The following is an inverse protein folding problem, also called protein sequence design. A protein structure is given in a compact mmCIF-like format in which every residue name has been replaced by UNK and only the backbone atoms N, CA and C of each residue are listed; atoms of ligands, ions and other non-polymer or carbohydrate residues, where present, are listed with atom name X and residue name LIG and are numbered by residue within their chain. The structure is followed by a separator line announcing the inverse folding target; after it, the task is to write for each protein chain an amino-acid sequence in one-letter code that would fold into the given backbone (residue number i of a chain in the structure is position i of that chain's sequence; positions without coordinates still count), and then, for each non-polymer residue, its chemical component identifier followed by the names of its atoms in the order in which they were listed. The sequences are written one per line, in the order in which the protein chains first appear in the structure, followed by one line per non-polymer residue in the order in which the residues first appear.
data_IF_885688548070
#
_entry.id   IF_885688548070
#
_cell.length_a   1.000
_cell.length_b   1.000
_cell.length_c   1.000
_cell.angle_alpha   90.00
_cell.angle_beta   90.00
_cell.angle_gamma   90.00
#
_symmetry.space_group_name_H-M   'P 1'
#
loop_
_entity.id
_entity.type
_entity.pdbx_description
1 polymer ?
#
# COMPACT_ATOMS: atom_id res chain seq x y z
N UNK A 1 -3.30 20.31 -0.29
CA UNK A 1 -3.15 19.33 -1.53
C UNK A 1 -2.06 19.23 -2.14
N UNK A 2 -1.56 18.19 -1.21
CA UNK A 2 0.01 18.07 -2.26
C UNK A 2 -0.61 17.75 -4.31
N UNK A 3 -0.23 18.41 -4.68
CA UNK A 3 -0.12 17.78 -6.38
C UNK A 3 0.26 16.48 -6.15
N UNK A 4 0.31 15.68 -6.57
CA UNK A 4 1.09 14.22 -7.50
C UNK A 4 1.94 14.70 -8.33
N UNK A 5 3.11 14.95 -8.10
CA UNK A 5 3.76 15.02 -9.40
C UNK A 5 5.10 14.11 -9.97
N UNK A 6 5.96 13.72 -11.16
CA UNK A 6 6.29 12.93 -11.39
C UNK A 6 7.93 13.45 -11.92
N UNK A 7 9.16 13.03 -11.80
CA UNK A 7 10.14 13.18 -12.11
C UNK A 7 10.14 12.52 -13.58
N UNK A 8 11.79 13.08 -14.54
CA UNK A 8 11.40 12.65 -15.41
C UNK A 8 11.81 10.67 -15.78
N UNK A 9 12.10 10.10 -14.11
CA UNK A 9 12.04 8.75 -14.45
C UNK A 9 10.49 8.20 -14.39
N UNK A 10 9.25 8.94 -14.21
CA UNK A 10 7.80 8.64 -14.11
C UNK A 10 8.10 8.06 -12.52
N UNK A 11 8.58 8.69 -11.72
CA UNK A 11 8.55 8.49 -10.37
C UNK A 11 7.55 9.44 -9.46
N UNK A 12 7.35 9.40 -8.59
CA UNK A 12 6.32 10.27 -7.65
C UNK A 12 7.65 11.10 -6.89
N UNK A 13 7.08 12.21 -6.92
CA UNK A 13 7.96 13.14 -5.68
C UNK A 13 7.14 14.07 -5.06
N UNK A 14 7.11 14.55 -4.10
CA UNK A 14 8.45 14.47 -3.53
C UNK A 14 8.83 12.84 -2.94
N UNK A 15 10.02 12.56 -3.04
CA UNK A 15 10.76 11.13 -2.75
C UNK A 15 10.66 10.52 -1.12
N UNK A 16 8.85 10.87 -0.89
CA UNK A 16 8.75 10.74 0.46
C UNK A 16 7.47 9.80 0.47
N UNK A 17 7.19 9.11 1.78
CA UNK A 17 5.57 8.63 1.95
C UNK A 17 4.59 10.48 1.21
N UNK A 18 3.75 9.93 0.79
CA UNK A 18 2.79 11.14 0.20
C UNK A 18 1.41 10.38 0.59
N UNK A 19 0.60 11.18 1.25
CA UNK A 19 -0.75 10.90 1.59
C UNK A 19 -1.38 10.94 0.07
N UNK A 20 -2.63 10.32 0.72
CA UNK A 20 -3.55 10.51 -0.85
C UNK A 20 -4.82 9.63 -0.05
N UNK A 21 -5.88 10.26 -0.74
CA UNK A 21 -7.40 9.52 -0.65
C UNK A 21 -7.69 8.92 -1.51
N UNK A 22 -8.97 8.34 -1.96
CA UNK A 22 -9.24 7.39 -2.49
C UNK A 22 -9.64 8.26 -3.72
N UNK A 23 -10.11 8.94 -3.93
CA UNK A 23 -10.90 9.74 -4.77
C UNK A 23 -9.11 10.53 -6.13
N UNK A 24 -8.21 11.13 -5.11
CA UNK A 24 -6.89 11.29 -5.65
C UNK A 24 -6.38 10.13 -6.36
N UNK A 25 -6.44 8.77 -5.51
CA UNK A 25 -5.44 7.57 -5.98
C UNK A 25 -6.69 7.25 -7.37
N UNK A 26 -7.49 7.36 -7.32
CA UNK A 26 -8.60 6.95 -8.59
C UNK A 26 -7.92 7.61 -9.86
N UNK A 27 -7.88 9.31 -9.24
CA UNK A 27 -8.23 10.45 -10.57
C UNK A 27 -6.51 10.41 -11.22
N UNK A 28 -5.90 10.07 -10.25
CA UNK A 28 -4.24 10.18 -10.81
C UNK A 28 -3.88 9.23 -11.32
N UNK A 29 -4.38 7.82 -10.98
CA UNK A 29 -3.62 6.45 -11.25
C UNK A 29 -4.50 5.43 -11.86
N UNK A 30 -5.77 5.54 -12.22
CA UNK A 30 -6.73 5.05 -13.05
C UNK A 30 -6.75 6.05 -14.46
N UNK A 31 -5.87 5.68 -15.07
CA UNK A 31 -6.02 6.47 -16.38
C UNK A 31 -5.60 5.49 -17.98
N UNK A 32 -5.70 4.29 -17.69
CA UNK A 32 -5.73 3.04 -18.63
C UNK A 32 -6.85 1.53 -17.89
N UNK A 33 -6.95 1.01 -19.08
CA UNK A 33 -7.87 -0.86 -18.73
C UNK A 33 -6.91 -1.18 -17.62
N UNK A 34 -5.91 -1.20 -18.18
CA UNK A 34 -4.95 -2.23 -16.79
C UNK A 34 -5.06 -2.14 -15.53
N UNK A 35 -5.01 -0.60 -15.30
CA UNK A 35 -4.96 0.21 -14.06
C UNK A 35 -6.10 0.22 -13.59
N UNK A 36 -7.24 0.10 -14.22
CA UNK A 36 -8.56 0.23 -13.80
C UNK A 36 -9.07 -1.18 -13.02
N UNK A 37 -8.46 -2.11 -14.02
CA UNK A 37 -8.34 -4.07 -13.30
C UNK A 37 -7.58 -4.24 -12.65
N UNK A 38 -6.65 -3.50 -12.22
CA UNK A 38 -6.13 -3.50 -10.80
C UNK A 38 -6.59 -2.67 -9.72
N UNK A 39 -6.85 -1.52 -9.91
CA UNK A 39 -7.72 -0.83 -8.99
C UNK A 39 -8.62 -1.77 -8.36
N UNK A 40 -9.76 -2.26 -9.22
CA UNK A 40 -10.79 -3.00 -9.37
C UNK A 40 -10.56 -3.96 -7.78
N UNK A 41 -9.70 -5.20 -8.29
CA UNK A 41 -8.89 -5.50 -7.30
C UNK A 41 -8.35 -5.27 -5.87
N UNK A 42 -8.00 -4.01 -5.56
CA UNK A 42 -7.60 -3.57 -4.49
C UNK A 42 -8.75 -3.60 -3.72
N UNK A 43 -9.64 -2.36 -4.73
CA UNK A 43 -11.11 -1.79 -3.66
C UNK A 43 -11.56 -3.20 -3.32
N UNK A 44 -11.62 -4.64 -3.90
CA UNK A 44 -11.95 -5.80 -3.69
C UNK A 44 -11.46 -6.30 -2.31
N UNK A 45 -10.17 -6.39 -2.17
CA UNK A 45 -9.05 -6.94 -1.27
C UNK A 45 -9.77 -6.09 -0.20
N UNK A 46 -9.77 -4.53 -0.13
CA UNK A 46 -10.41 -3.62 1.11
C UNK A 46 -11.94 -4.13 1.50
N UNK A 47 -12.43 -4.33 0.79
CA UNK A 47 -13.77 -4.83 1.32
C UNK A 47 -13.45 -6.25 1.47
N UNK A 48 -12.97 -7.32 1.27
CA UNK A 48 -12.75 -8.67 2.22
C UNK A 48 -12.26 -7.93 3.32
N UNK A 49 -11.02 -7.80 3.62
CA UNK A 49 -10.17 -7.13 4.98
C UNK A 49 -11.58 -6.43 5.78
N UNK A 50 -12.44 -5.63 5.51
CA UNK A 50 -13.40 -5.14 6.69
C UNK A 50 -14.39 -6.05 6.56
N UNK A 51 -15.01 -6.87 5.64
CA UNK A 51 -15.53 -8.16 6.01
C UNK A 51 -15.11 -9.05 7.02
N UNK A 52 -13.97 -9.22 7.03
CA UNK A 52 -13.59 -10.57 8.07
C UNK A 52 -13.16 -9.41 9.81
N UNK A 53 -13.91 -8.37 9.54
CA UNK A 53 -13.85 -7.64 10.72
C UNK A 53 -12.28 -6.23 11.47
N UNK A 54 -11.47 -6.77 10.02
CA UNK A 54 -10.75 -5.13 10.33
C UNK A 54 -11.09 -3.95 10.33
N UNK A 55 -10.88 -2.92 11.04
CA UNK A 55 -11.93 -1.67 11.47
C UNK A 55 -10.96 -0.65 11.03
N UNK A 56 -9.21 -0.64 10.68
CA UNK A 56 -8.42 0.20 10.13
C UNK A 56 -7.37 -0.31 9.63
N UNK A 57 -7.00 0.37 8.51
CA UNK A 57 -5.73 -0.20 7.40
C UNK A 57 -5.40 1.06 6.87
N UNK A 58 -3.98 1.40 7.23
CA UNK A 58 -3.01 1.93 6.64
C UNK A 58 -2.19 1.08 5.17
N UNK A 59 -2.44 1.47 4.39
CA UNK A 59 -1.45 0.61 2.81
C UNK A 59 -0.37 2.07 2.26
N UNK A 60 0.43 1.39 2.72
CA UNK A 60 1.39 1.96 1.38
C UNK A 60 1.58 1.41 -0.03
N UNK A 61 1.61 2.02 -1.05
CA UNK A 61 1.63 1.69 -2.23
C UNK A 61 2.66 2.29 -3.24
N UNK A 62 3.60 1.09 -3.56
CA UNK A 62 4.44 1.52 -4.56
C UNK A 62 3.81 0.77 -6.10
N UNK A 63 5.51 0.45 -6.32
CA UNK A 63 5.77 -0.88 -7.77
C UNK A 63 5.62 0.32 -8.97
N UNK A 64 5.18 0.29 -10.49
CA UNK A 64 4.70 0.32 -11.45
C UNK A 64 3.41 0.93 -11.33
N UNK A 65 2.65 0.41 -10.61
CA UNK A 65 1.26 1.10 -10.27
C UNK A 65 1.39 2.93 -10.11
N UNK A 66 2.40 2.64 -8.64
CA UNK A 66 2.74 4.35 -7.95
C UNK A 66 3.32 5.38 -9.00
N UNK A 67 3.43 4.78 -10.56
CA UNK A 67 4.43 6.15 -11.34
C UNK A 67 3.40 5.82 -12.55
N UNK A 68 4.19 7.04 -13.69
CA UNK A 68 3.65 7.47 -15.10
C UNK A 68 3.58 6.03 -16.08
N UNK A 69 4.23 5.00 -15.74
CA UNK A 69 4.08 3.20 -16.37
C UNK A 69 2.39 3.30 -17.35
N UNK A 70 2.21 3.53 -18.09
CA UNK A 70 0.52 3.21 -18.36
C UNK A 70 0.07 2.00 -18.31
N UNK A 71 0.88 0.76 -18.56
CA UNK A 71 0.54 -0.70 -17.96
C UNK A 71 1.33 -1.13 -17.48
N UNK A 72 1.03 -1.32 -15.72
CA UNK A 72 1.81 -1.61 -14.33
C UNK A 72 1.47 -3.38 -14.89
N UNK A 73 1.88 -4.26 -13.90
CA UNK A 73 1.77 -6.12 -14.40
C UNK A 73 0.68 -6.09 -12.78
N UNK A 74 0.97 -5.14 -11.26
CA UNK A 74 0.81 -5.35 -10.52
C UNK A 74 0.65 -4.41 -9.40
N UNK A 75 -0.05 -4.28 -8.46
CA UNK A 75 0.17 -3.47 -7.44
C UNK A 75 0.67 -4.12 -6.04
N UNK A 76 1.89 -3.12 -5.76
CA UNK A 76 2.53 -3.49 -4.39
C UNK A 76 2.26 -2.57 -3.47
N UNK A 77 1.89 -3.65 -2.17
CA UNK A 77 0.86 -3.24 -0.92
C UNK A 77 1.64 -4.12 -0.16
N UNK A 78 1.73 -2.43 1.20
CA UNK A 78 2.11 -2.99 2.29
C UNK A 78 1.35 -2.48 3.38
N UNK A 79 0.48 -3.57 4.04
CA UNK A 79 -0.94 -3.36 4.41
C UNK A 79 -0.61 -3.35 6.02
N UNK A 80 -0.48 -2.55 7.29
CA UNK A 80 -0.29 -1.99 7.98
C UNK A 80 -2.02 -2.02 9.09
N UNK A 81 -1.97 -3.39 9.86
CA UNK A 81 -3.26 -3.25 10.85
C UNK A 81 -3.06 -3.57 11.75
N UNK A 82 -3.67 -3.46 13.24
CA UNK A 82 -3.74 -3.32 14.67
C UNK A 82 -3.45 -5.24 14.89
N UNK A 83 -2.33 -5.26 16.06
CA UNK A 83 -1.77 -6.57 16.00
C UNK A 83 -2.54 -7.82 16.37
N UNK A 84 -3.80 -6.88 17.22
CA UNK A 84 -4.96 -7.84 17.73
C UNK A 84 -5.72 -8.60 16.48
N UNK A 85 -6.00 -7.36 15.61
CA UNK A 85 -6.84 -8.21 14.37
C UNK A 85 -5.47 -8.98 13.21
N UNK A 86 -4.08 -8.48 13.14
CA UNK A 86 -3.70 -9.36 12.54
C UNK A 86 -3.66 -10.78 13.22
N UNK A 87 -2.96 -10.82 14.44
CA UNK A 87 -2.97 -12.16 15.14
C UNK A 87 -4.80 -13.34 14.65
N UNK A 88 -5.68 -12.80 14.97
CA UNK A 88 -7.31 -12.75 15.22
C UNK A 88 -7.28 -13.71 13.46
N UNK A 89 -6.90 -12.86 12.40
CA UNK A 89 -7.27 -13.03 10.97
C UNK A 89 -6.60 -13.63 10.24
N UNK A 90 -5.03 -14.22 10.96
CA UNK A 90 -4.11 -14.66 9.86
C UNK A 90 -3.81 -15.19 8.87
N UNK A 91 -4.66 -16.61 9.10
CA UNK A 91 -4.82 -17.46 8.42
C UNK A 91 -5.82 -16.78 7.03
N UNK A 92 -6.69 -15.92 7.48
CA UNK A 92 -8.06 -14.99 6.41
C UNK A 92 -6.70 -14.41 5.54
N UNK A 93 -5.86 -13.39 5.78
CA UNK A 93 -4.98 -12.49 5.46
C UNK A 93 -4.18 -13.24 4.12
N UNK A 94 -3.26 -14.73 4.72
CA UNK A 94 -3.14 -15.36 4.42
C UNK A 94 -3.84 -15.42 3.00
N UNK A 95 -4.70 -16.58 3.22
CA UNK A 95 -5.79 -16.42 1.76
C UNK A 95 -5.83 -15.78 0.97
N UNK A 96 -6.27 -14.56 1.61
CA UNK A 96 -6.81 -13.10 0.87
C UNK A 96 -5.34 -12.84 -0.05
N UNK A 97 -4.37 -12.73 0.26
CA UNK A 97 -2.95 -12.47 -0.26
C UNK A 97 -3.25 -13.83 -1.54
N UNK A 98 -3.47 -14.39 -1.64
CA UNK A 98 -3.50 -15.45 -2.25
C UNK A 98 -4.32 -15.35 -3.39
N UNK A 99 -5.61 -14.86 -3.55
CA UNK A 99 -6.97 -14.61 -4.00
C UNK A 99 -6.42 -13.48 -4.94
N UNK A 100 -5.92 -12.67 -4.43
CA UNK A 100 -5.85 -11.06 -5.58
C UNK A 100 -4.19 -10.94 -6.39
N UNK A 101 -4.20 -12.23 -7.36
CA UNK A 101 -2.69 -11.90 -8.16
C UNK A 101 -2.53 -10.82 -9.03
N UNK A 102 -2.87 -9.59 -9.12
CA UNK A 102 -2.92 -8.63 -9.60
C UNK A 102 -2.60 -7.54 -8.10
N UNK A 103 -2.20 -7.74 -7.25
CA UNK A 103 -1.92 -7.16 -6.31
C UNK A 103 -0.54 -8.47 -5.50
N UNK A 104 0.63 -7.40 -4.93
CA UNK A 104 1.56 -7.99 -3.92
C UNK A 104 1.18 -7.45 -2.63
N UNK A 105 0.67 -8.18 -1.96
CA UNK A 105 0.40 -7.81 -0.50
C UNK A 105 0.98 -8.46 0.43
N UNK A 106 1.35 -7.17 1.13
CA UNK A 106 2.18 -7.58 2.63
C UNK A 106 1.43 -7.33 3.85
N UNK A 107 1.09 -8.21 4.90
CA UNK A 107 0.58 -7.72 5.72
C UNK A 107 1.25 -7.58 6.86
N UNK A 108 1.62 -6.14 7.78
CA UNK A 108 2.15 -6.05 8.59
C UNK A 108 1.53 -5.70 9.99
N UNK A 109 2.24 -6.17 11.43
CA UNK A 109 1.29 -6.17 12.44
C UNK A 109 1.50 -4.99 13.11
N UNK A 110 1.19 -4.03 13.66
CA UNK A 110 0.94 -2.94 14.06
C UNK A 110 0.76 -2.94 15.84
N UNK A 111 1.62 -2.85 16.75
CA UNK A 111 1.54 -2.64 18.17
C UNK A 111 1.20 -1.29 18.61
N UNK A 112 0.66 -1.21 19.68
CA UNK A 112 0.16 0.34 19.88
C UNK A 112 1.78 0.76 20.89
N UNK A 113 0.81 2.23 21.14
CA UNK A 113 2.69 2.63 21.33
C UNK A 113 2.92 2.66 22.91
N UNK A 114 2.06 2.01 23.43
CA UNK A 114 1.89 1.35 25.10
C UNK A 114 2.61 0.33 24.72
N UNK A 115 2.52 -0.75 24.06
CA UNK A 115 2.95 -2.02 24.14
C UNK A 115 4.85 -2.28 23.83
N UNK A 116 5.11 -2.81 24.80
CA UNK A 116 6.50 -3.21 25.08
C UNK A 116 7.31 -3.23 23.06
N UNK A 117 6.54 -3.80 22.51
CA UNK A 117 6.82 -4.25 21.19
C UNK A 117 7.01 -3.17 20.48
N UNK A 118 6.18 -1.91 20.11
CA UNK A 118 5.89 -1.10 19.90
C UNK A 118 6.80 -0.67 18.63
N UNK A 119 8.41 -0.57 19.13
CA UNK A 119 9.49 -0.62 18.54
C UNK A 119 9.99 -1.67 16.94
N UNK A 120 8.93 -2.78 17.19
CA UNK A 120 8.55 -4.02 16.24
C UNK A 120 8.42 -2.86 14.73
N UNK A 121 7.10 -2.24 15.39
CA UNK A 121 6.24 -1.47 14.21
C UNK A 121 7.05 -0.49 13.67
N UNK A 122 7.96 0.30 14.06
CA UNK A 122 8.98 1.28 13.70
C UNK A 122 10.02 0.59 13.18
N UNK A 123 10.88 -0.52 13.45
CA UNK A 123 11.87 -0.96 12.25
C UNK A 123 10.55 -2.14 11.15
N UNK A 124 9.80 -2.59 11.12
CA UNK A 124 9.06 -2.75 10.12
C UNK A 124 8.89 -1.82 9.25
N UNK A 125 8.46 -0.72 9.58
CA UNK A 125 8.04 0.64 8.84
C UNK A 125 9.24 1.34 8.21
N UNK A 126 10.30 1.25 8.90
CA UNK A 126 11.97 1.71 8.60
C UNK A 126 12.45 0.86 7.22
N UNK A 127 12.51 -0.21 7.34
CA UNK A 127 12.30 -1.52 6.44
C UNK A 127 12.11 -1.21 5.26
N UNK A 128 10.24 -1.31 5.19
CA UNK A 128 9.36 -0.86 4.11
C UNK A 128 9.94 0.26 3.83
N UNK A 129 9.82 1.30 4.17
CA UNK A 129 10.22 2.55 3.60
C UNK A 129 12.11 2.29 2.97
N UNK A 130 12.60 1.87 3.64
CA UNK A 130 14.25 1.59 2.73
C UNK A 130 14.02 1.09 1.21
N UNK A 131 12.97 -0.07 1.86
CA UNK A 131 12.82 -0.97 0.20
C UNK A 131 11.81 -0.40 -1.10
N UNK A 132 10.79 0.43 -0.35
CA UNK A 132 10.18 0.78 -1.26
C UNK A 132 11.06 2.65 -1.76
N UNK A 133 11.67 3.22 -1.06
CA UNK A 133 12.08 4.72 -0.99
C UNK A 133 13.23 4.59 -2.55
N UNK A 134 13.49 3.10 -3.11
CA UNK A 134 14.53 3.12 -4.13
C UNK A 134 14.00 2.46 -5.91
N UNK A 135 14.74 2.18 -6.80
CA UNK A 135 13.76 0.65 -7.58
C UNK A 135 15.31 0.48 -7.93
N UNK A 136 15.55 -1.07 -8.49
CA UNK A 136 16.36 -1.66 -8.79
C UNK A 136 17.66 -0.82 -9.12
N UNK A 137 17.73 0.32 -9.63
CA UNK A 137 18.81 0.94 -10.07
C UNK A 137 19.09 1.86 -9.10
N UNK A 138 18.57 1.89 -8.23
CA UNK A 138 18.94 2.69 -6.38
C UNK A 138 18.57 4.41 -7.21
N UNK A 139 17.51 4.66 -7.97
CA UNK A 139 16.96 6.08 -7.72
C UNK A 139 15.78 5.98 -6.63
N UNK A 140 15.87 7.27 -6.72
CA UNK A 140 14.75 7.70 -5.25
C UNK A 140 13.51 7.57 -6.40
N UNK A 141 12.61 7.17 -5.66
CA UNK A 141 10.99 7.15 -5.42
C UNK A 141 10.17 7.80 -4.21
N UNK A 142 9.02 8.61 -4.21
CA UNK A 142 8.52 8.21 -3.80
C UNK A 142 7.51 7.29 -3.39
N UNK A 143 6.08 7.45 -2.15
CA UNK A 143 5.76 5.80 -1.61
C UNK A 143 4.49 6.93 -1.43
N UNK A 144 3.23 5.91 -1.92
CA UNK A 144 1.76 6.46 -1.29
C UNK A 144 1.82 6.15 -0.14
N UNK A 145 0.88 6.57 0.31
CA UNK A 145 0.19 5.85 1.68
C UNK A 145 -1.45 6.39 1.73
N UNK A 146 -2.35 5.49 2.28
CA UNK A 146 -3.69 6.00 2.20
C UNK A 146 -4.03 5.31 3.87
N UNK A 147 -4.66 6.01 4.18
CA UNK A 147 -5.58 5.64 6.05
C UNK A 147 -6.68 5.18 5.45
N UNK A 148 -7.53 4.14 5.55
CA UNK A 148 -8.96 3.41 5.61
C UNK A 148 -9.57 3.14 6.72
N UNK A 149 -10.45 4.18 7.01
CA UNK A 149 -11.49 3.28 8.46
C UNK A 149 -12.43 2.31 7.43
N UNK A 150 -12.98 1.57 7.58
CA UNK A 150 -13.43 -0.16 7.20
C UNK A 150 -14.65 -0.49 7.95
#
# INVERSE_FOLDING_TARGET
MSILDFDDNGYLVPYDIIEVDWTHLEEFFVFSMKRADIFIEFKKLVAEISAIGVRHLEVWIDGSFASTKTNPNDMDLICFLEGADYQRHEVNLAVLRQNFPLLDVYFVKVYPHDDPNYFLTNFDKLDWQFFFSRDRQNRKKGILKISIEL
#
